data_IF_806376301285
#
_entry.id   IF_806376301285
#
_cell.length_a   1.000
_cell.length_b   1.000
_cell.length_c   1.000
_cell.angle_alpha   90.00
_cell.angle_beta   90.00
_cell.angle_gamma   90.00
#
_symmetry.space_group_name_H-M   'P 1'
#
loop_
_entity.id
_entity.type
_entity.pdbx_description
1 polymer ?
#
# COMPACT_ATOMS: atom_id res chain seq x y z
N UNK A 1 -11.68 -5.77 -29.43
CA UNK A 1 -11.77 -7.31 -28.59
C UNK A 1 -10.59 -8.03 -28.62
N UNK A 2 -9.24 -8.21 -28.27
CA UNK A 2 -8.40 -9.36 -28.37
C UNK A 2 -8.19 -9.53 -26.73
N UNK A 3 -8.60 -10.76 -26.19
CA UNK A 3 -8.02 -11.18 -25.33
C UNK A 3 -6.38 -11.41 -24.68
N UNK A 4 -6.09 -11.15 -23.24
CA UNK A 4 -5.13 -11.52 -22.59
C UNK A 4 -3.45 -11.42 -22.87
N UNK A 5 -3.49 -9.76 -23.22
CA UNK A 5 -1.99 -9.41 -22.55
C UNK A 5 -1.75 -10.22 -21.26
N UNK A 6 -0.60 -11.43 -20.99
CA UNK A 6 -0.36 -10.91 -19.28
C UNK A 6 -0.34 -9.71 -18.79
N UNK A 7 -0.68 -9.92 -17.57
CA UNK A 7 -0.68 -8.87 -16.42
C UNK A 7 0.77 -7.91 -16.90
N UNK A 8 1.09 -6.67 -17.49
CA UNK A 8 2.14 -6.02 -17.52
C UNK A 8 2.98 -6.50 -16.31
N UNK A 9 4.55 -6.54 -16.26
CA UNK A 9 5.66 -6.69 -15.45
C UNK A 9 5.12 -6.22 -14.29
N UNK A 10 4.72 -4.71 -14.21
CA UNK A 10 4.76 -3.97 -13.98
C UNK A 10 3.20 -3.98 -12.43
N UNK A 11 2.43 -4.87 -13.02
CA UNK A 11 1.30 -4.79 -11.85
C UNK A 11 1.21 -5.53 -10.83
N UNK A 12 2.62 -6.53 -10.89
CA UNK A 12 3.07 -7.02 -10.13
C UNK A 12 3.43 -6.19 -8.88
N UNK A 13 3.93 -5.13 -8.82
CA UNK A 13 4.03 -3.87 -8.29
C UNK A 13 2.90 -3.18 -7.11
N UNK A 14 2.00 -3.67 -7.75
CA UNK A 14 1.02 -2.84 -7.06
C UNK A 14 -0.25 -3.85 -6.43
N UNK A 15 0.48 -4.99 -6.25
CA UNK A 15 -0.02 -6.29 -5.30
C UNK A 15 0.22 -6.16 -3.79
N UNK A 16 -0.75 -6.56 -3.34
CA UNK A 16 -0.28 -7.26 -1.51
C UNK A 16 1.07 -7.79 -1.36
N UNK A 17 1.16 -8.60 -2.29
CA UNK A 17 2.04 -10.26 -2.05
C UNK A 17 3.62 -8.95 -2.32
N UNK A 18 3.62 -8.27 -3.10
CA UNK A 18 4.96 -7.30 -3.47
C UNK A 18 5.06 -6.31 -2.00
N UNK A 19 3.90 -5.91 -1.59
CA UNK A 19 4.24 -4.85 -0.25
C UNK A 19 4.57 -5.45 0.94
N UNK A 20 4.11 -7.19 0.90
CA UNK A 20 4.64 -7.90 1.93
C UNK A 20 5.68 -8.81 1.50
N UNK A 21 6.46 -8.85 0.70
CA UNK A 21 7.77 -9.06 0.28
C UNK A 21 8.38 -7.72 1.02
N UNK A 22 8.39 -6.16 0.07
CA UNK A 22 8.72 -5.27 0.99
C UNK A 22 9.06 -5.33 2.31
N UNK A 23 7.91 -5.32 3.41
CA UNK A 23 7.78 -5.07 4.85
C UNK A 23 8.68 -6.41 5.33
N UNK A 24 8.68 -7.39 4.42
CA UNK A 24 10.03 -8.50 5.34
C UNK A 24 11.50 -7.77 4.87
N UNK A 25 11.84 -7.09 4.01
CA UNK A 25 12.73 -6.37 3.34
C UNK A 25 13.13 -5.31 4.22
N UNK A 26 12.61 -4.83 4.74
CA UNK A 26 12.86 -3.48 5.83
C UNK A 26 13.38 -3.97 6.73
N UNK A 27 13.69 -2.90 7.35
CA UNK A 27 14.43 -3.31 8.94
C UNK A 27 13.28 -2.68 9.70
N UNK A 28 13.13 -2.88 10.92
CA UNK A 28 12.01 -2.56 12.11
C UNK A 28 11.60 -1.45 11.76
N UNK A 29 12.40 -0.04 11.63
CA UNK A 29 12.00 1.39 11.63
C UNK A 29 11.93 1.60 10.33
N UNK A 30 12.17 0.52 9.26
CA UNK A 30 11.98 1.04 7.66
C UNK A 30 11.10 2.01 7.28
N UNK A 31 10.92 2.34 6.13
CA UNK A 31 9.82 3.14 5.39
C UNK A 31 9.75 2.68 3.97
N UNK A 32 9.10 2.57 3.15
CA UNK A 32 8.91 2.74 2.00
C UNK A 32 8.29 3.65 1.39
N UNK A 33 8.42 3.96 -0.07
CA UNK A 33 7.74 5.00 -1.01
C UNK A 33 7.73 4.35 -2.21
N UNK A 34 6.55 4.20 -2.85
CA UNK A 34 6.17 3.79 -4.13
C UNK A 34 5.68 4.84 -4.96
N UNK A 35 5.67 4.46 -6.50
CA UNK A 35 4.85 5.59 -7.51
C UNK A 35 3.01 4.84 -6.98
N UNK A 36 2.35 5.47 -7.07
CA UNK A 36 0.95 4.88 -6.55
C UNK A 36 0.40 6.06 -7.76
N UNK A 37 0.80 5.82 -8.64
CA UNK A 37 -0.43 6.59 -9.46
C UNK A 37 -1.47 8.05 -9.30
N UNK A 38 -2.03 8.08 -10.58
CA UNK A 38 -2.57 9.96 -10.57
C UNK A 38 -3.68 9.73 -9.87
N UNK A 39 -4.22 10.23 -8.99
CA UNK A 39 -5.62 10.66 -8.01
C UNK A 39 -6.70 11.26 -9.22
N UNK A 40 -6.46 12.13 -9.95
CA UNK A 40 -7.31 12.38 -11.49
C UNK A 40 -7.93 10.87 -11.96
N UNK A 41 -7.23 10.26 -12.13
CA UNK A 41 -7.29 8.83 -12.93
C UNK A 41 -7.41 7.09 -12.38
N UNK A 42 -6.56 7.09 -11.80
CA UNK A 42 -6.98 5.90 -10.41
C UNK A 42 -7.04 5.94 -9.44
N UNK A 43 -8.05 6.67 -9.24
CA UNK A 43 -8.83 6.98 -7.61
C UNK A 43 -8.75 5.29 -6.75
N UNK A 44 -9.91 4.52 -7.49
CA UNK A 44 -9.76 3.48 -6.63
C UNK A 44 -9.14 2.47 -6.78
N UNK A 45 -7.83 2.56 -7.48
CA UNK A 45 -6.80 1.72 -7.09
C UNK A 45 -6.20 1.88 -6.12
N UNK A 46 -5.64 3.34 -6.33
CA UNK A 46 -5.08 4.20 -4.89
C UNK A 46 -6.25 4.03 -3.67
N UNK A 47 -7.43 3.43 -3.61
CA UNK A 47 -8.21 2.91 -2.39
C UNK A 47 -7.95 1.55 -1.73
N UNK A 48 -7.98 0.90 -3.07
CA UNK A 48 -7.17 -0.53 -2.58
C UNK A 48 -5.96 -0.76 -2.26
N UNK A 49 -5.12 -0.25 -2.85
CA UNK A 49 -3.58 -0.12 -2.40
C UNK A 49 -3.38 0.50 -0.82
N UNK A 50 -4.08 1.82 -0.43
CA UNK A 50 -4.07 2.39 1.03
C UNK A 50 -4.56 1.33 1.56
N UNK A 51 -5.36 0.36 1.13
CA UNK A 51 -6.01 -0.55 1.98
C UNK A 51 -5.37 -1.79 2.14
N UNK A 52 -4.93 -2.40 1.13
CA UNK A 52 -3.89 -3.73 2.10
C UNK A 52 -3.09 -3.24 2.73
N UNK A 53 -2.21 -2.25 2.21
CA UNK A 53 -1.04 -1.07 2.59
C UNK A 53 -1.81 -1.22 4.63
N UNK A 54 -2.57 -0.56 4.85
CA UNK A 54 -3.18 -0.40 5.98
C UNK A 54 -3.31 -1.85 6.72
N UNK A 55 -3.38 -3.29 5.92
CA UNK A 55 -3.25 -3.98 7.24
C UNK A 55 -2.07 -4.97 7.34
N UNK A 56 -0.48 -4.17 6.16
CA UNK A 56 0.65 -4.84 6.52
C UNK A 56 1.37 -3.70 7.43
N UNK A 57 1.30 -2.51 7.43
CA UNK A 57 2.30 -1.00 7.87
C UNK A 57 1.16 -0.39 9.07
N UNK A 58 1.55 -0.27 9.91
CA UNK A 58 1.12 0.87 10.91
C UNK A 58 0.59 2.10 10.71
N UNK A 59 1.56 2.77 9.72
CA UNK A 59 1.38 4.29 8.81
C UNK A 59 1.46 4.22 7.98
N UNK A 60 0.44 4.80 7.16
CA UNK A 60 0.27 4.39 5.47
C UNK A 60 -0.29 6.25 5.34
N UNK A 61 0.47 6.77 4.24
CA UNK A 61 0.18 8.08 3.48
C UNK A 61 0.35 7.68 2.09
N UNK A 62 -0.53 8.68 1.42
CA UNK A 62 -0.16 9.31 0.14
C UNK A 62 -0.26 11.09 -0.06
N UNK A 63 1.06 10.90 -0.77
CA UNK A 63 1.15 12.38 -1.68
C UNK A 63 1.13 12.21 -2.52
N UNK A 64 1.14 13.49 -3.31
CA UNK A 64 1.61 13.96 -4.72
C UNK A 64 2.37 14.89 -5.29
N UNK A 65 3.15 14.68 -6.37
CA UNK A 65 3.45 16.22 -6.84
C UNK A 65 3.21 16.55 -8.28
N UNK A 66 3.99 17.60 -8.80
CA UNK A 66 3.20 18.07 -10.10
C UNK A 66 4.29 18.01 -11.00
N UNK A 67 3.65 17.05 -12.29
CA UNK A 67 4.84 16.59 -13.09
C UNK A 67 3.93 16.77 -15.06
N UNK A 68 4.07 17.29 -15.37
CA UNK A 68 3.55 18.27 -16.65
C UNK A 68 3.41 16.80 -17.69
N UNK A 69 4.49 16.05 -18.01
CA UNK A 69 4.38 14.81 -18.62
C UNK A 69 3.51 13.81 -18.19
N UNK A 70 3.59 13.76 -17.21
CA UNK A 70 3.00 12.59 -16.57
C UNK A 70 1.52 12.22 -16.91
N UNK A 71 0.67 11.54 -17.09
CA UNK A 71 -0.97 11.47 -17.12
C UNK A 71 -1.62 12.33 -16.46
N UNK A 72 -2.07 13.75 -16.70
CA UNK A 72 -2.85 14.19 -16.04
C UNK A 72 -2.28 15.25 -15.32
N UNK A 73 -0.99 15.65 -15.77
CA UNK A 73 0.36 16.31 -15.10
C UNK A 73 0.79 16.12 -13.74
N UNK A 74 0.48 14.98 -12.79
CA UNK A 74 0.70 15.09 -11.83
C UNK A 74 0.56 13.27 -11.27
N UNK A 75 1.11 13.08 -10.35
CA UNK A 75 1.45 11.51 -10.01
C UNK A 75 1.57 11.42 -8.63
N UNK A 76 1.32 10.60 -8.09
CA UNK A 76 1.15 10.23 -6.46
C UNK A 76 2.11 8.98 -6.40
N UNK A 77 2.79 8.97 -4.46
CA UNK A 77 3.53 7.83 -4.33
C UNK A 77 3.04 7.37 -2.84
N UNK A 78 2.56 5.78 -2.99
CA UNK A 78 1.86 5.64 -1.83
C UNK A 78 3.39 5.40 -0.36
N UNK A 79 2.99 5.61 0.96
CA UNK A 79 3.99 5.64 1.58
C UNK A 79 3.86 4.86 3.04
N UNK A 80 4.80 3.99 3.33
CA UNK A 80 4.58 3.06 4.18
C UNK A 80 5.65 3.12 5.15
N UNK A 81 5.12 3.25 6.77
CA UNK A 81 6.33 2.91 7.68
C UNK A 81 5.73 1.39 8.56
N UNK A 82 7.23 1.02 8.82
CA UNK A 82 6.96 0.24 10.26
C UNK A 82 6.72 0.41 11.64
N UNK A 83 7.59 1.60 11.66
CA UNK A 83 7.35 2.21 12.64
C UNK A 83 6.13 3.16 13.54
N UNK A 84 5.55 2.77 14.00
CA UNK A 84 3.97 3.54 14.26
C UNK A 84 4.00 4.83 14.58
N UNK A 85 5.32 5.73 15.32
CA UNK A 85 5.12 6.54 15.53
C UNK A 85 5.90 7.59 14.17
N UNK A 86 6.09 7.13 13.01
CA UNK A 86 6.24 8.10 11.56
C UNK A 86 5.10 9.11 11.53
N UNK A 87 4.93 9.98 11.34
CA UNK A 87 4.41 10.93 11.00
C UNK A 87 5.50 11.89 9.37
N UNK A 88 4.57 11.06 7.95
CA UNK A 88 5.27 11.25 6.89
C UNK A 88 4.71 12.70 6.78
N UNK A 89 3.59 13.56 7.38
CA UNK A 89 3.06 14.97 6.60
C UNK A 89 4.39 15.82 7.24
N UNK A 90 4.98 15.36 8.14
CA UNK A 90 6.29 16.68 8.95
C UNK A 90 7.55 15.97 8.62
N UNK A 91 8.17 16.12 7.93
CA UNK A 91 9.36 15.70 7.68
C UNK A 91 10.35 16.10 8.78
N UNK A 92 10.87 14.68 9.06
CA UNK A 92 11.91 14.37 10.81
C UNK A 92 13.14 15.39 10.51
N UNK A 93 13.45 15.28 8.70
CA UNK A 93 14.29 16.02 8.21
C UNK A 93 13.91 17.14 7.65
N UNK A 94 14.05 18.00 8.24
CA UNK A 94 13.34 19.30 7.40
C UNK A 94 14.90 20.00 6.86
N UNK A 95 14.70 20.41 5.81
CA UNK A 95 15.55 20.98 5.26
C UNK A 95 15.84 22.78 5.00
N UNK A 96 17.22 23.39 5.62
CA UNK A 96 17.35 24.84 5.82
C UNK A 96 17.32 24.92 4.11
N UNK A 97 16.87 26.74 3.85
CA UNK A 97 16.91 26.86 2.06
C UNK A 97 18.72 26.68 2.21
N UNK A 98 19.52 27.20 2.46
CA UNK A 98 20.84 26.79 2.49
C UNK A 98 21.06 25.34 2.04
N UNK A 99 20.64 24.07 2.77
CA UNK A 99 20.35 22.69 2.32
C UNK A 99 20.34 22.35 1.35
N UNK A 100 18.94 23.02 1.21
CA UNK A 100 17.95 23.26 -0.19
C UNK A 100 19.22 23.72 -1.28
N UNK A 101 19.34 24.72 -1.27
CA UNK A 101 20.68 25.56 -2.87
C UNK A 101 22.00 24.36 -2.76
N UNK A 102 22.61 23.44 -1.20
CA UNK A 102 23.39 23.08 -1.47
C UNK A 102 23.47 21.81 -2.34
N UNK A 103 22.52 21.66 -2.01
CA UNK A 103 21.88 20.27 -3.10
C UNK A 103 21.10 20.41 -4.26
N UNK A 104 21.33 21.88 -4.81
CA UNK A 104 20.75 22.13 -5.74
C UNK A 104 19.59 21.70 -6.55
N UNK A 105 18.17 21.25 -5.24
CA UNK A 105 16.87 21.29 -5.12
C UNK A 105 16.10 21.78 -6.49
N UNK A 106 15.90 21.48 -7.43
CA UNK A 106 14.63 22.36 -8.23
C UNK A 106 12.72 22.12 -7.87
N UNK A 107 12.75 21.53 -7.05
CA UNK A 107 11.64 21.44 -6.61
C UNK A 107 11.22 20.63 -5.35
N UNK A 108 11.95 20.01 -4.45
CA UNK A 108 11.75 19.73 -3.31
C UNK A 108 12.03 20.65 -2.05
N UNK A 109 11.20 21.00 -1.17
CA UNK A 109 11.96 22.02 -0.55
C UNK A 109 10.86 21.07 1.20
N UNK A 110 10.89 21.76 2.39
CA UNK A 110 10.39 21.21 3.23
C UNK A 110 8.20 21.11 3.01
N UNK A 111 8.45 23.28 2.46
CA UNK A 111 6.96 23.35 2.54
C UNK A 111 6.54 22.39 1.42
N UNK A 112 7.06 22.35 0.12
CA UNK A 112 6.29 21.06 -0.96
C UNK A 112 5.99 20.06 -0.48
N UNK A 113 7.05 19.15 0.20
CA UNK A 113 6.82 18.40 1.47
C UNK A 113 5.64 17.99 2.25
N UNK A 114 5.35 18.66 2.97
CA UNK A 114 4.02 19.04 3.75
C UNK A 114 2.96 19.23 2.64
N UNK A 115 3.13 20.11 1.68
CA UNK A 115 1.92 20.24 0.60
C UNK A 115 1.29 19.35 0.37
N UNK A 116 2.61 18.39 -0.21
CA UNK A 116 2.19 16.85 -1.06
C UNK A 116 1.27 16.34 -0.46
N UNK A 117 0.93 16.19 0.69
CA UNK A 117 -0.01 15.14 1.69
C UNK A 117 -1.58 16.56 1.74
N UNK A 118 -1.47 17.27 1.45
CA UNK A 118 -2.66 17.91 0.78
C UNK A 118 -3.95 17.82 -0.52
N UNK A 119 -4.29 16.96 -0.14
CA UNK A 119 -5.35 15.99 -1.73
C UNK A 119 -6.74 17.34 -1.23
N UNK A 120 -6.33 17.54 -3.02
CA UNK A 120 -8.35 17.54 -3.42
C UNK A 120 -9.12 17.15 -2.42
N UNK A 121 -10.56 17.99 -2.42
CA UNK A 121 -11.67 17.04 -0.67
C UNK A 121 -11.77 15.75 -1.86
N UNK A 122 -11.75 15.59 -3.19
CA UNK A 122 -12.77 14.90 -3.66
C UNK A 122 -11.84 13.06 -3.61
N UNK A 123 -10.63 13.19 -3.52
CA UNK A 123 -9.31 12.70 -3.31
C UNK A 123 -9.23 11.83 -1.59
N UNK A 124 -9.04 13.59 -0.73
CA UNK A 124 -9.30 13.18 0.30
C UNK A 124 -10.66 12.25 1.10
N UNK A 125 -11.91 12.90 0.36
CA UNK A 125 -13.24 12.21 1.24
C UNK A 125 -13.10 10.55 1.31
N UNK A 126 -12.76 10.67 -0.52
CA UNK A 126 -12.55 8.59 -1.05
C UNK A 126 -11.24 7.84 0.47
N UNK A 127 -9.90 8.88 0.52
CA UNK A 127 -9.09 8.04 1.35
C UNK A 127 -9.18 8.12 2.59
N UNK A 128 -10.10 8.55 3.35
CA UNK A 128 -10.16 8.66 4.33
C UNK A 128 -11.88 7.86 5.00
N UNK A 129 -12.83 7.79 4.12
CA UNK A 129 -14.24 7.23 4.41
C UNK A 129 -13.50 5.81 4.49
N UNK A 130 -12.88 5.10 4.12
CA UNK A 130 -12.72 3.80 4.05
C UNK A 130 -12.44 3.32 5.93
N UNK A 131 -11.76 4.46 6.30
CA UNK A 131 -11.28 4.01 8.01
C UNK A 131 -13.22 3.89 8.68
N UNK A 132 -13.54 5.07 7.74
CA UNK A 132 -14.91 5.07 8.79
C UNK A 132 -16.21 3.62 8.94
N UNK A 133 -16.12 3.42 7.36
CA UNK A 133 -16.76 2.41 6.91
C UNK A 133 -16.21 0.93 7.33
N UNK A 134 -15.05 0.87 7.56
CA UNK A 134 -14.28 -0.36 8.04
C UNK A 134 -14.86 -0.15 9.49
N UNK A 135 -14.73 1.10 10.65
CA UNK A 135 -14.62 1.09 12.07
C UNK A 135 -16.35 0.73 12.38
N UNK A 136 -17.79 1.22 11.37
CA UNK A 136 -19.10 1.29 11.38
C UNK A 136 -19.18 -0.48 11.12
N UNK A 137 -18.48 -1.26 10.07
CA UNK A 137 -18.84 -2.66 10.08
C UNK A 137 -18.04 -3.31 11.27
N UNK A 138 -17.03 -2.94 12.02
CA UNK A 138 -16.60 -3.55 13.07
C UNK A 138 -17.38 -2.96 14.30
N UNK A 139 -18.03 -1.95 14.49
CA UNK A 139 -19.52 -1.53 15.61
C UNK A 139 -20.47 -2.81 15.24
N UNK A 140 -20.82 -2.64 14.25
CA UNK A 140 -22.08 -3.72 14.15
C UNK A 140 -21.26 -4.87 14.27
N UNK A 141 -20.79 -5.66 13.74
CA UNK A 141 -20.33 -6.79 14.10
C UNK A 141 -20.08 -7.14 15.76
N UNK A 142 -19.62 -6.30 16.24
CA UNK A 142 -19.66 -6.49 17.96
C UNK A 142 -21.16 -5.73 18.52
N UNK A 143 -22.14 -5.41 18.22
CA UNK A 143 -23.19 -5.27 18.43
C UNK A 143 -24.14 -6.42 18.00
N UNK A 144 -24.07 -7.07 16.82
CA UNK A 144 -25.18 -8.25 17.12
C UNK A 144 -24.17 -9.20 17.44
N UNK A 145 -22.94 -9.29 18.22
CA UNK A 145 -21.97 -10.51 18.63
C UNK A 145 -22.94 -10.20 19.91
N UNK A 146 -23.41 -8.76 20.71
CA UNK A 146 -24.09 -8.94 21.85
C UNK A 146 -25.33 -9.48 22.40
N UNK A 147 -26.00 -9.65 21.08
CA UNK A 147 -27.39 -10.05 21.25
C UNK A 147 -27.42 -12.07 20.90
N UNK A 148 -26.24 -12.21 20.99
CA UNK A 148 -26.51 -13.83 20.59
C UNK A 148 -25.94 -14.65 22.32
N UNK A 149 -25.52 -13.35 22.93
CA UNK A 149 -25.88 -14.19 24.37
C UNK A 149 -26.96 -14.45 25.58
N UNK A 150 -28.15 -14.29 24.96
CA UNK A 150 -29.14 -14.22 25.20
C UNK A 150 -30.12 -15.05 24.79
N UNK A 151 -29.84 -16.47 23.79
CA UNK A 151 -30.61 -17.52 23.70
C UNK A 151 -29.88 -18.25 23.68
N UNK A 152 -29.78 -19.17 25.31
CA UNK A 152 -29.98 -20.50 25.03
C UNK A 152 -31.00 -21.03 26.18
N UNK A 153 -31.66 -21.82 25.48
CA UNK A 153 -33.10 -23.01 25.38
C UNK A 153 -33.38 -23.41 24.88
N UNK A 154 -33.44 -24.79 23.95
CA UNK A 154 -34.23 -26.15 23.88
C UNK A 154 -33.89 -27.18 22.85
N UNK A 155 -32.95 -28.09 22.89
CA UNK A 155 -33.34 -29.41 22.90
C UNK A 155 -33.26 -29.96 20.98
N UNK A 156 -32.67 -30.92 21.57
CA UNK A 156 -32.67 -32.36 20.55
C UNK A 156 -33.17 -32.38 18.85
N UNK A 157 -32.03 -32.77 17.99
CA UNK A 157 -31.26 -34.27 17.67
C UNK A 157 -32.34 -35.24 16.29
N UNK A 158 -31.70 -36.02 15.61
CA UNK A 158 -31.08 -36.76 15.06
C UNK A 158 -30.38 -37.06 13.87
N UNK A 159 -28.83 -37.52 13.89
CA UNK A 159 -28.62 -38.67 12.69
C UNK A 159 -28.71 -38.46 11.68
N UNK A 160 -27.79 -38.80 10.65
CA UNK A 160 -27.02 -39.79 9.93
C UNK A 160 -25.64 -39.72 9.29
N UNK A 161 -24.90 -40.47 8.69
CA UNK A 161 -23.58 -41.05 8.58
C UNK A 161 -22.80 -40.42 7.27
N UNK A 162 -21.32 -41.02 7.51
CA UNK A 162 -20.40 -40.52 6.61
C UNK A 162 -20.23 -41.99 5.72
N UNK A 163 -19.47 -41.37 4.47
CA UNK A 163 -18.41 -42.19 4.47
C UNK A 163 -16.89 -41.61 4.09
N UNK A 164 -16.03 -41.69 4.41
CA UNK A 164 -14.30 -41.76 3.81
C UNK A 164 -13.97 -41.67 2.67
N UNK A 165 -13.00 -41.08 1.78
CA UNK A 165 -12.08 -41.76 1.38
C UNK A 165 -10.86 -41.05 1.55
N UNK A 166 -9.27 -41.67 1.36
CA UNK A 166 -8.10 -41.62 1.32
C UNK A 166 -7.35 -41.22 -0.07
N UNK A 167 -6.38 -40.43 -0.28
CA UNK A 167 -5.34 -40.55 0.22
C UNK A 167 -4.82 -39.55 -0.63
N UNK A 168 -3.17 -39.35 -0.10
CA UNK A 168 -1.83 -38.99 -0.50
C UNK A 168 -1.36 -37.48 -1.34
N UNK A 169 -0.56 -36.67 -0.63
CA UNK A 169 0.58 -36.33 -1.21
C UNK A 169 0.93 -35.42 -1.59
N UNK A 170 2.00 -34.45 -1.38
CA UNK A 170 2.57 -33.13 -1.58
C UNK A 170 3.45 -32.88 -2.60
N UNK A 171 4.31 -32.10 -2.88
CA UNK A 171 4.51 -31.02 -2.13
C UNK A 171 4.64 -29.22 -3.16
N UNK A 172 4.99 -28.31 -1.81
CA UNK A 172 5.25 -27.26 -2.12
C UNK A 172 5.72 -26.20 -3.19
N UNK A 173 4.82 -25.32 -3.57
CA UNK A 173 5.57 -24.18 -4.66
C UNK A 173 6.75 -23.48 -4.37
N UNK A 174 7.60 -23.49 -3.42
CA UNK A 174 8.56 -23.25 -2.84
C UNK A 174 10.23 -22.93 -3.29
N UNK A 175 10.18 -23.79 -4.33
CA UNK A 175 11.19 -24.09 -5.42
C UNK A 175 11.54 -23.20 -6.16
N UNK A 176 10.59 -21.98 -6.97
CA UNK A 176 10.97 -21.60 -8.28
C UNK A 176 11.73 -20.33 -8.41
N UNK A 177 11.93 -19.91 -6.99
CA UNK A 177 12.75 -18.29 -6.94
C UNK A 177 13.42 -17.97 -6.89
N UNK A 178 14.45 -19.30 -7.29
CA UNK A 178 15.76 -19.52 -7.33
C UNK A 178 16.83 -19.42 -9.00
N UNK A 179 16.38 -18.05 -9.73
CA UNK A 179 17.02 -18.13 -11.25
C UNK A 179 16.81 -16.66 -11.84
N UNK A 180 17.27 -15.22 -11.06
CA UNK A 180 17.33 -13.69 -11.78
C UNK A 180 18.57 -13.29 -11.14
N UNK A 181 19.24 -13.56 -12.60
CA UNK A 181 20.49 -13.18 -13.10
C UNK A 181 20.26 -12.10 -13.38
N UNK A 182 21.89 -10.74 -13.22
CA UNK A 182 21.64 -9.68 -13.46
C UNK A 182 21.48 -9.05 -14.23
N UNK A 183 20.73 -7.30 -13.98
CA UNK A 183 20.86 -6.50 -14.64
C UNK A 183 21.40 -5.85 -16.16
N UNK A 184 20.68 -5.44 -16.70
CA UNK A 184 20.93 -4.46 -17.68
C UNK A 184 20.19 -3.45 -17.56
N UNK A 185 21.37 -1.52 -17.83
CA UNK A 185 21.07 -1.06 -17.66
C UNK A 185 20.04 -0.07 -18.57
N UNK A 186 19.60 0.91 -18.02
CA UNK A 186 18.27 2.18 -18.82
C UNK A 186 18.65 3.55 -17.87
N UNK A 187 18.97 4.61 -18.42
CA UNK A 187 19.39 5.64 -18.59
C UNK A 187 19.56 6.92 -17.58
N UNK A 188 20.11 7.49 -16.83
CA UNK A 188 20.00 8.18 -15.81
C UNK A 188 19.01 9.36 -16.28
N UNK A 189 17.88 9.43 -15.80
CA UNK A 189 16.74 10.88 -15.18
C UNK A 189 17.46 10.98 -14.04
N UNK A 190 18.76 12.29 -14.72
CA UNK A 190 18.94 13.09 -13.38
C UNK A 190 18.10 13.95 -12.17
N UNK A 191 16.87 14.34 -13.18
CA UNK A 191 15.84 14.61 -12.10
C UNK A 191 14.81 14.09 -10.97
N UNK A 192 15.03 12.68 -10.79
CA UNK A 192 14.20 11.67 -10.12
C UNK A 192 14.55 11.27 -8.60
N UNK A 193 13.99 12.01 -7.61
CA UNK A 193 14.53 11.71 -6.07
C UNK A 193 14.40 10.77 -5.67
N UNK A 194 13.06 10.27 -6.22
CA UNK A 194 12.46 9.16 -5.50
C UNK A 194 11.92 7.44 -6.21
N UNK A 195 13.54 7.22 -6.50
CA UNK A 195 13.47 5.64 -6.83
C UNK A 195 13.65 5.16 -5.62
N UNK A 196 12.25 3.86 -5.21
CA UNK A 196 12.55 2.90 -4.30
C UNK A 196 13.19 3.43 -3.57
N UNK A 197 13.24 4.13 -2.20
CA UNK A 197 14.28 4.21 -1.31
C UNK A 197 14.00 3.53 0.12
N UNK A 198 14.57 2.10 -0.47
CA UNK A 198 14.40 1.29 0.89
C UNK A 198 15.34 1.78 1.86
N UNK A 199 15.72 2.52 3.26
CA UNK A 199 16.17 2.94 3.79
C UNK A 199 16.81 1.82 4.45
N UNK A 200 17.96 0.78 3.82
CA UNK A 200 18.62 0.00 4.67
C UNK A 200 19.36 0.40 6.10
#
# INVERSE_FOLDING_TARGET
>A
MGDGDPSSPAESLFKESYYQLMKTALREDGILCCQGECQWLHLDLIKEMRQFCKSLFPVVEYAYCTIPTYPSGQIGFMLCSKNPSTNFREPVQALSQERVDQMNLKYYNSEIHRAAFVLPEFARKELTRARKDLILKMLADLLDGAEVSRRDTTAFSDSEDLPESKLEGEPSELEQLSQITQRDRKAPCKNFFWKTFTAC
#
